data_IF_064629480484
#
_entry.id   IF_064629480484
#
_cell.length_a   1.000
_cell.length_b   1.000
_cell.length_c   1.000
_cell.angle_alpha   90.00
_cell.angle_beta   90.00
_cell.angle_gamma   90.00
#
_symmetry.space_group_name_H-M   'P 1'
#
loop_
_entity.id
_entity.type
_entity.pdbx_description
1 polymer ?
#
# COMPACT_ATOMS: atom_id res chain seq x y z
N UNK A 1 -10.41 -19.25 1.99
CA UNK A 1 -9.94 -18.90 3.40
C UNK A 1 -8.50 -17.62 3.35
N UNK A 2 -9.44 -16.31 3.87
CA UNK A 2 -7.98 -15.13 3.64
C UNK A 2 -6.95 -15.46 4.23
N UNK A 3 -5.62 -14.94 3.63
CA UNK A 3 -4.53 -15.12 4.01
C UNK A 3 -4.46 -13.79 5.56
N UNK A 4 -3.96 -14.47 6.63
CA UNK A 4 -3.43 -14.20 7.50
C UNK A 4 -2.75 -13.09 7.25
N UNK A 5 -2.74 -11.30 7.30
CA UNK A 5 -1.94 -10.64 6.75
C UNK A 5 -1.62 -9.64 8.27
N UNK A 6 -0.46 -9.58 8.28
CA UNK A 6 0.12 -8.47 9.50
C UNK A 6 -0.35 -6.95 8.76
N UNK A 7 -1.51 -6.33 8.74
CA UNK A 7 -1.88 -5.49 8.47
C UNK A 7 -1.68 -4.40 9.53
N UNK A 8 -0.55 -4.60 10.84
CA UNK A 8 -0.22 -3.61 11.47
C UNK A 8 1.25 -2.94 11.47
N UNK A 9 1.82 -3.94 10.80
CA UNK A 9 3.63 -4.39 10.50
C UNK A 9 3.87 -2.80 10.06
N UNK A 10 3.87 -2.19 9.65
CA UNK A 10 4.23 -0.79 9.19
C UNK A 10 3.54 0.51 9.04
N UNK A 11 2.31 0.09 10.27
CA UNK A 11 1.59 1.57 11.40
C UNK A 11 2.21 1.81 12.44
N UNK A 12 2.95 3.37 12.56
CA UNK A 12 3.17 3.93 13.88
C UNK A 12 2.97 3.42 15.28
N UNK A 13 3.39 3.03 16.13
CA UNK A 13 3.05 2.47 17.30
C UNK A 13 1.69 3.99 17.92
N UNK A 14 2.65 5.16 17.08
CA UNK A 14 1.24 6.59 18.02
C UNK A 14 -0.09 6.28 17.28
N UNK A 15 0.03 5.86 16.31
CA UNK A 15 -1.26 5.80 15.81
C UNK A 15 -2.23 4.66 15.44
N UNK A 16 -1.48 3.43 16.25
CA UNK A 16 -2.20 2.05 16.20
C UNK A 16 -3.55 2.17 16.96
N UNK A 17 -3.97 2.56 18.34
CA UNK A 17 -5.14 2.75 18.65
C UNK A 17 -5.91 3.72 18.36
N UNK A 18 -5.70 4.56 17.02
CA UNK A 18 -6.59 5.71 16.50
C UNK A 18 -6.61 4.74 15.55
N UNK A 19 -6.72 3.44 14.77
CA UNK A 19 -6.47 3.22 13.70
C UNK A 19 -7.92 1.93 13.52
N UNK A 20 -8.75 1.93 12.56
CA UNK A 20 -9.36 0.72 12.73
C UNK A 20 -8.99 -0.54 12.30
N UNK A 21 -8.71 -1.94 12.06
CA UNK A 21 -8.30 -3.18 12.28
C UNK A 21 -9.20 -3.66 11.28
N UNK A 22 -8.58 -4.73 10.51
CA UNK A 22 -9.43 -5.55 9.70
C UNK A 22 -9.87 -6.27 10.09
N UNK A 23 -11.21 -7.35 10.04
CA UNK A 23 -11.93 -8.41 10.40
C UNK A 23 -11.33 -9.33 9.44
N UNK A 24 -10.95 -9.09 7.92
CA UNK A 24 -10.76 -10.12 7.39
C UNK A 24 -9.83 -8.90 5.78
N UNK A 25 -9.13 -9.83 5.17
CA UNK A 25 -8.51 -9.22 3.96
C UNK A 25 -9.02 -9.79 2.61
N UNK A 26 -9.37 -9.18 1.74
CA UNK A 26 -9.59 -9.33 0.40
C UNK A 26 -8.49 -9.28 -0.49
N UNK A 27 -7.27 -10.19 -0.97
CA UNK A 27 -6.49 -10.19 -1.94
C UNK A 27 -6.72 -10.77 -3.39
N UNK A 28 -6.14 -10.02 -4.03
CA UNK A 28 -6.47 -9.92 -5.93
C UNK A 28 -4.94 -9.40 -6.38
N UNK A 29 -4.48 -10.51 -7.21
CA UNK A 29 -3.08 -10.13 -7.51
C UNK A 29 -3.66 -10.78 -9.05
N UNK A 30 -2.88 -9.37 -9.94
CA UNK A 30 -2.92 -9.57 -11.45
C UNK A 30 -1.14 -9.50 -11.73
N UNK A 31 -1.50 -11.33 -11.89
CA UNK A 31 0.11 -11.68 -12.57
C UNK A 31 0.60 -11.24 -13.58
N UNK A 32 -0.05 -10.98 -14.40
CA UNK A 32 0.48 -10.38 -15.89
C UNK A 32 0.92 -8.68 -15.83
N UNK A 33 0.09 -8.04 -14.84
CA UNK A 33 0.56 -6.94 -14.48
C UNK A 33 1.81 -6.85 -13.52
N UNK A 34 1.78 -7.51 -12.72
CA UNK A 34 3.24 -7.66 -11.57
C UNK A 34 2.66 -6.80 -10.33
N UNK A 35 1.27 -6.76 -10.02
CA UNK A 35 0.39 -5.99 -9.24
C UNK A 35 -0.50 -7.06 -8.50
N UNK A 36 -0.72 -6.59 -7.35
CA UNK A 36 -0.91 -6.90 -6.12
C UNK A 36 -2.24 -5.58 -4.95
N UNK A 37 -3.38 -6.14 -4.55
CA UNK A 37 -4.08 -5.83 -4.24
C UNK A 37 -4.60 -6.28 -3.10
N UNK A 38 -4.62 -5.65 -1.93
CA UNK A 38 -5.11 -6.21 -0.77
C UNK A 38 -6.56 -5.23 0.05
N UNK A 39 -7.53 -5.42 0.33
CA UNK A 39 -8.64 -4.39 0.89
C UNK A 39 -8.85 -5.26 2.29
N UNK A 40 -8.74 -4.60 3.57
CA UNK A 40 -9.41 -5.26 4.38
C UNK A 40 -10.97 -4.46 4.78
N UNK A 41 -11.52 -5.26 5.30
CA UNK A 41 -12.88 -4.18 6.06
C UNK A 41 -12.96 -4.92 7.65
N UNK A 42 -13.50 -3.95 7.86
CA UNK A 42 -14.24 -4.18 9.68
C UNK A 42 -15.76 -4.50 9.31
N UNK A 43 -16.32 -4.44 10.77
CA UNK A 43 -17.46 -5.33 11.43
C UNK A 43 -18.79 -4.90 10.15
N UNK A 44 -18.49 -3.24 9.89
CA UNK A 44 -19.52 -2.77 9.08
C UNK A 44 -19.45 -3.43 7.22
N UNK A 45 -18.37 -3.81 7.32
CA UNK A 45 -18.16 -4.01 5.42
C UNK A 45 -17.13 -2.98 5.47
N UNK A 46 -16.96 -2.07 5.89
CA UNK A 46 -16.64 -0.77 5.21
C UNK A 46 -14.76 -1.26 4.95
N UNK A 47 -14.18 -0.53 4.10
CA UNK A 47 -12.47 -0.75 3.48
C UNK A 47 -11.77 0.84 5.01
N UNK A 48 -11.17 -0.93 5.56
CA UNK A 48 -10.49 -0.13 6.67
C UNK A 48 -9.10 -0.15 6.64
N UNK A 49 -8.23 -1.22 6.24
CA UNK A 49 -7.08 -1.34 5.29
C UNK A 49 -6.74 -1.56 3.71
N UNK A 50 -5.92 -1.01 3.14
CA UNK A 50 -5.90 -1.39 1.85
C UNK A 50 -3.88 -1.66 1.64
N UNK A 51 -3.38 -2.39 1.10
CA UNK A 51 -1.99 -2.31 0.21
C UNK A 51 -2.11 -2.47 -1.03
N UNK A 52 -1.20 -1.60 -1.95
CA UNK A 52 -0.86 -1.72 -3.44
C UNK A 52 0.59 -2.06 -3.66
N UNK A 53 0.54 -3.16 -4.27
CA UNK A 53 1.91 -3.25 -4.62
C UNK A 53 2.22 -3.35 -6.10
N UNK A 54 3.07 -2.86 -6.95
CA UNK A 54 3.09 -2.93 -8.28
C UNK A 54 4.92 -2.73 -8.48
N UNK A 55 4.84 -3.51 -9.64
CA UNK A 55 6.51 -3.09 -10.16
C UNK A 55 6.41 -2.82 -12.25
N UNK A 56 7.28 -1.77 -12.41
CA UNK A 56 7.00 -1.76 -13.65
C UNK A 56 8.40 -1.28 -14.45
N UNK A 57 9.12 -2.18 -15.28
CA UNK A 57 10.43 -1.61 -15.81
C UNK A 57 10.18 -0.46 -16.47
N UNK A 58 11.18 0.83 -16.12
CA UNK A 58 11.35 1.94 -16.63
C UNK A 58 11.94 1.97 -18.03
N UNK A 59 12.00 1.16 -18.99
CA UNK A 59 12.30 1.02 -19.99
C UNK A 59 10.90 1.04 -20.83
N UNK A 60 9.98 0.91 -20.03
CA UNK A 60 8.30 1.51 -20.16
C UNK A 60 7.83 2.94 -20.22
N UNK A 61 8.38 3.75 -19.60
CA UNK A 61 8.05 5.12 -18.83
C UNK A 61 9.44 5.66 -20.05
N UNK A 62 10.51 5.48 -20.01
CA UNK A 62 11.59 6.54 -20.75
C UNK A 62 11.93 5.25 -21.87
N UNK A 63 12.75 5.66 -22.93
CA UNK A 63 13.20 5.28 -24.10
C UNK A 63 14.99 4.89 -23.28
N UNK A 64 15.29 5.09 -22.78
CA UNK A 64 16.55 5.08 -21.52
C UNK A 64 16.43 4.04 -20.64
N UNK A 65 17.02 3.13 -20.40
CA UNK A 65 17.73 2.06 -19.18
C UNK A 65 16.68 0.76 -18.81
N UNK A 66 17.71 -0.42 -18.29
CA UNK A 66 17.18 -1.40 -17.75
C UNK A 66 17.04 -1.18 -16.26
N UNK A 67 16.22 -0.25 -15.80
CA UNK A 67 15.63 0.22 -14.59
C UNK A 67 14.54 -0.58 -14.09
N UNK A 68 14.23 -0.42 -12.78
CA UNK A 68 12.56 -0.79 -12.16
C UNK A 68 12.21 0.21 -11.19
N UNK A 69 10.99 0.31 -11.55
CA UNK A 69 10.49 1.13 -10.79
C UNK A 69 9.29 0.54 -9.79
N UNK A 70 9.37 -0.17 -8.88
CA UNK A 70 7.83 -0.28 -7.63
C UNK A 70 7.45 0.85 -6.54
N UNK A 71 6.26 0.23 -6.60
CA UNK A 71 5.41 1.09 -5.21
C UNK A 71 5.14 0.06 -4.78
N UNK A 72 5.34 0.01 -3.16
CA UNK A 72 4.79 -0.59 -1.79
C UNK A 72 3.94 0.68 -1.01
N UNK A 73 2.39 0.85 -1.41
CA UNK A 73 1.21 1.53 -0.36
C UNK A 73 1.07 0.87 0.48
N UNK A 74 1.00 0.76 2.05
CA UNK A 74 0.26 0.73 3.07
C UNK A 74 -0.91 1.74 3.17
N UNK A 75 -1.86 1.51 3.36
CA UNK A 75 -3.21 2.72 4.64
C UNK A 75 -3.91 1.80 5.30
N UNK A 76 -4.29 3.20 6.33
CA UNK A 76 -5.43 2.37 7.12
C UNK A 76 -6.26 3.64 7.74
N UNK A 77 -7.46 3.21 7.66
CA UNK A 77 -8.72 4.70 8.33
C UNK A 77 -8.09 4.44 9.49
N UNK A 78 -8.13 5.52 9.70
CA UNK A 78 -8.59 5.97 11.00
C UNK A 78 -9.55 6.65 11.96
N UNK A 79 -9.90 6.14 12.80
CA UNK A 79 -10.93 6.31 13.45
C UNK A 79 -11.90 7.87 12.93
N UNK A 80 -11.24 9.13 13.19
CA UNK A 80 -11.51 9.95 12.67
C UNK A 80 -12.36 10.32 11.15
N UNK A 81 -12.09 9.30 10.40
CA UNK A 81 -12.70 8.85 8.75
C UNK A 81 -11.26 9.38 7.94
N UNK A 82 -10.54 9.92 8.41
CA UNK A 82 -9.28 9.83 7.40
C UNK A 82 -8.30 8.46 7.22
N UNK A 83 -7.41 8.67 5.98
CA UNK A 83 -6.52 7.65 5.82
C UNK A 83 -4.95 7.98 6.15
N UNK A 84 -4.36 7.33 7.01
CA UNK A 84 -3.16 7.41 7.03
C UNK A 84 -2.54 6.30 6.10
N UNK A 85 -1.95 6.82 5.12
CA UNK A 85 -1.16 6.52 3.93
C UNK A 85 0.39 6.35 4.46
N UNK A 86 1.21 5.24 4.25
CA UNK A 86 2.65 5.01 4.16
C UNK A 86 3.13 4.65 2.91
N UNK A 87 3.62 4.92 2.09
CA UNK A 87 4.05 4.49 0.69
C UNK A 87 5.43 4.34 0.23
N UNK A 88 6.31 3.12 0.02
CA UNK A 88 7.90 3.30 -0.58
C UNK A 88 7.91 3.50 -1.53
N UNK A 89 8.36 4.29 -1.91
CA UNK A 89 8.83 3.86 -3.57
C UNK A 89 10.15 3.95 -4.07
N UNK A 90 10.29 2.70 -5.08
CA UNK A 90 12.01 2.51 -5.27
C UNK A 90 11.86 2.68 -6.75
N UNK A 91 12.91 3.26 -6.56
CA UNK A 91 13.56 3.73 -8.59
C UNK A 91 14.85 2.90 -8.62
N UNK A 92 14.88 1.95 -9.64
CA UNK A 92 16.27 1.60 -9.82
C UNK A 92 16.92 2.03 -11.57
N UNK A 93 17.13 3.52 -11.26
CA UNK A 93 17.72 4.01 -12.47
C UNK A 93 19.25 4.69 -11.79
N UNK A 94 20.06 4.42 -11.80
CA UNK A 94 21.60 4.41 -12.00
C UNK A 94 21.35 5.37 -10.75
N UNK A 95 21.01 5.86 -9.51
CA UNK A 95 21.02 6.42 -8.39
C UNK A 95 19.90 5.41 -7.37
N UNK A 96 20.07 4.63 -6.37
CA UNK A 96 19.52 3.98 -5.76
C UNK A 96 18.89 5.00 -5.01
N UNK A 97 17.55 5.19 -5.31
CA UNK A 97 16.85 6.35 -4.42
C UNK A 97 15.58 5.62 -4.45
N UNK A 98 15.37 5.23 -2.92
CA UNK A 98 14.41 4.88 -2.41
C UNK A 98 13.74 5.96 -1.21
N UNK A 99 12.45 5.73 -1.57
CA UNK A 99 11.93 7.05 -0.77
C UNK A 99 10.95 6.60 0.25
N UNK A 100 10.32 6.91 1.63
CA UNK A 100 9.14 6.70 2.00
C UNK A 100 8.73 7.88 2.82
N UNK A 101 7.36 7.67 3.03
CA UNK A 101 6.55 9.20 3.36
C UNK A 101 5.18 8.24 4.17
N UNK A 102 5.10 9.14 5.52
CA UNK A 102 3.31 9.08 5.83
C UNK A 102 2.87 10.52 5.20
N UNK A 103 1.59 9.81 4.89
CA UNK A 103 0.61 11.23 4.24
C UNK A 103 -0.88 10.84 5.10
N UNK A 104 -1.62 11.88 5.10
CA UNK A 104 -2.80 11.65 5.51
C UNK A 104 -3.74 12.17 3.97
N UNK A 105 -4.69 11.56 3.99
CA UNK A 105 -5.97 11.62 3.06
C UNK A 105 -7.51 11.59 3.47
N UNK A 106 -8.26 11.99 3.03
CA UNK A 106 -9.77 12.33 3.43
C UNK A 106 -10.18 11.22 2.72
N UNK A 107 -9.74 10.12 1.72
CA UNK A 107 -10.45 9.09 1.15
C UNK A 107 -9.27 7.75 1.03
N UNK A 108 -9.70 6.69 1.00
CA UNK A 108 -9.16 5.54 0.37
C UNK A 108 -8.16 5.58 -0.32
N UNK A 109 -7.06 5.61 -0.69
CA UNK A 109 -6.45 6.00 -1.90
C UNK A 109 -6.53 4.39 -2.77
N UNK A 110 -6.16 5.41 -4.28
CA UNK A 110 -6.48 4.40 -5.33
C UNK A 110 -5.39 4.15 -6.21
#
# INVERSE_FOLDING_TARGET
MGQEVDWSERLPMLWRSLTVGPLWVDVNRDADAGAERWVGYDEEEQPCYCRYRFQVPIGSISQRSDGLYSEDLVAWRMRDGRWLIHRVINCHAESRMAYAFYAFSESMPR
#
